data_IF_078926829148
#
_entry.id   IF_078926829148
#
_cell.length_a   1.000
_cell.length_b   1.000
_cell.length_c   1.000
_cell.angle_alpha   90.00
_cell.angle_beta   90.00
_cell.angle_gamma   90.00
#
_symmetry.space_group_name_H-M   'P 1'
#
loop_
_entity.id
_entity.type
_entity.pdbx_description
1 polymer ?
#
# COMPACT_ATOMS: atom_id res chain seq x y z
N UNK A 1 -13.84 -3.82 8.83
CA UNK A 1 -13.91 -3.86 10.51
C UNK A 1 -12.54 -4.55 10.42
N UNK A 2 -11.83 -5.58 9.79
CA UNK A 2 -10.83 -6.03 9.68
C UNK A 2 -9.33 -5.15 9.48
N UNK A 3 -10.04 -4.40 8.82
CA UNK A 3 -8.88 -3.50 7.91
C UNK A 3 -8.24 -2.22 9.01
N UNK A 4 -9.06 -1.66 9.71
CA UNK A 4 -9.05 -0.80 10.72
C UNK A 4 -7.92 -1.05 12.06
N UNK A 5 -7.77 -2.77 12.44
CA UNK A 5 -7.20 -3.05 13.60
C UNK A 5 -5.66 -3.25 12.98
N UNK A 6 -5.69 -3.13 11.74
CA UNK A 6 -4.01 -3.53 11.52
C UNK A 6 -3.57 -1.98 11.35
N UNK A 7 -3.92 -1.23 10.79
CA UNK A 7 -3.87 0.10 10.93
C UNK A 7 -3.49 0.58 12.33
N UNK A 8 -4.28 0.78 12.92
CA UNK A 8 -4.53 1.01 14.74
C UNK A 8 -3.22 0.22 15.16
N UNK A 9 -3.30 -1.32 15.31
CA UNK A 9 -1.51 -1.73 15.57
C UNK A 9 -0.45 -1.15 14.83
N UNK A 10 -0.31 -0.64 13.60
CA UNK A 10 0.79 -0.35 13.14
C UNK A 10 0.89 1.09 13.54
N UNK A 11 0.07 1.54 14.15
CA UNK A 11 0.29 3.47 14.62
C UNK A 11 0.83 2.97 16.39
N UNK A 12 0.03 2.40 16.57
CA UNK A 12 0.65 1.61 18.01
C UNK A 12 2.09 0.88 18.32
N UNK A 13 2.65 -0.24 16.85
CA UNK A 13 3.69 -0.18 16.91
C UNK A 13 4.86 1.24 16.85
N UNK A 14 4.52 1.69 16.02
CA UNK A 14 5.29 3.28 16.03
C UNK A 14 5.00 4.38 17.28
N UNK A 15 4.08 4.23 17.76
CA UNK A 15 4.02 5.05 19.13
C UNK A 15 4.97 4.53 19.87
N UNK A 16 4.87 3.22 20.36
CA UNK A 16 5.38 2.43 21.45
C UNK A 16 6.92 2.58 21.05
N UNK A 17 7.41 2.06 19.92
CA UNK A 17 8.88 2.10 19.75
C UNK A 17 9.60 3.55 20.06
N UNK A 18 8.60 4.51 19.63
CA UNK A 18 8.80 6.25 19.93
C UNK A 18 9.18 6.46 21.24
N UNK A 19 8.35 5.84 22.31
CA UNK A 19 8.40 5.75 23.60
C UNK A 19 9.47 4.88 23.84
N UNK A 20 9.80 3.61 23.80
CA UNK A 20 10.98 2.96 24.25
C UNK A 20 12.24 3.87 23.60
N UNK A 21 12.28 4.10 22.64
CA UNK A 21 13.57 4.95 22.48
C UNK A 21 14.16 6.36 23.37
N UNK A 22 12.54 6.75 23.67
CA UNK A 22 12.58 8.03 24.54
C UNK A 22 12.95 7.77 26.06
N UNK A 23 12.59 6.61 26.42
CA UNK A 23 13.23 5.59 27.67
C UNK A 23 14.47 5.73 28.08
N UNK A 24 15.15 5.17 26.59
CA UNK A 24 16.24 4.66 26.28
C UNK A 24 17.00 5.63 25.80
N UNK A 25 16.73 6.88 25.73
CA UNK A 25 17.32 8.08 25.02
C UNK A 25 19.07 8.05 25.51
N UNK A 26 19.09 8.07 26.92
CA UNK A 26 20.56 8.86 27.76
C UNK A 26 21.29 7.31 27.38
N UNK A 27 21.13 5.88 26.97
CA UNK A 27 21.79 4.93 26.33
C UNK A 27 22.27 5.34 24.67
N UNK A 28 21.30 5.85 24.35
CA UNK A 28 22.00 6.39 23.21
C UNK A 28 23.22 7.04 22.60
N UNK A 29 23.54 5.83 21.78
CA UNK A 29 25.34 6.55 21.73
C UNK A 29 25.28 8.28 20.99
N UNK A 30 26.13 8.85 21.59
CA UNK A 30 26.54 10.06 19.85
C UNK A 30 28.06 10.11 19.84
N UNK A 31 27.97 9.89 18.51
CA UNK A 31 27.25 9.56 17.63
C UNK A 31 26.56 8.14 17.36
N UNK A 32 25.25 8.96 16.63
CA UNK A 32 24.65 7.84 16.34
C UNK A 32 25.08 6.77 14.73
N UNK A 33 24.72 5.75 14.79
CA UNK A 33 24.96 5.17 13.01
C UNK A 33 23.90 5.21 12.67
N UNK A 34 24.08 5.63 10.85
CA UNK A 34 22.77 5.69 10.19
C UNK A 34 22.83 5.35 8.87
N UNK A 35 23.75 4.58 8.70
CA UNK A 35 24.42 3.29 7.37
C UNK A 35 25.12 2.52 7.99
N UNK A 36 25.07 1.21 6.97
CA UNK A 36 25.59 0.42 7.36
C UNK A 36 25.91 -0.27 6.25
N UNK A 37 27.44 -0.71 5.86
CA UNK A 37 28.21 -1.53 5.19
C UNK A 37 27.69 -2.78 4.69
N UNK A 38 28.39 -3.09 3.27
CA UNK A 38 27.63 -5.06 3.56
C UNK A 38 27.39 -6.23 3.75
N UNK A 39 28.72 -5.60 4.90
CA UNK A 39 28.68 -6.33 6.13
C UNK A 39 28.11 -6.34 7.11
N UNK A 40 27.60 -5.25 7.29
CA UNK A 40 26.69 -5.00 8.81
C UNK A 40 27.35 -3.83 9.46
N UNK A 41 28.58 -3.51 9.17
CA UNK A 41 29.18 -2.84 10.23
C UNK A 41 28.50 -1.01 9.97
N UNK A 42 28.61 -0.34 11.17
CA UNK A 42 28.36 1.16 10.43
C UNK A 42 29.17 1.40 9.75
N UNK A 43 29.16 2.76 8.63
CA UNK A 43 30.19 3.10 8.10
C UNK A 43 29.90 4.92 7.99
N UNK A 44 28.80 5.00 8.62
CA UNK A 44 28.00 5.97 8.65
C UNK A 44 27.66 7.13 9.69
N UNK A 45 28.23 8.29 10.34
CA UNK A 45 27.00 8.47 11.68
C UNK A 45 26.84 9.90 11.37
N UNK A 46 26.08 10.32 12.85
CA UNK A 46 25.78 11.27 12.29
C UNK A 46 25.59 11.88 14.16
N UNK A 47 25.54 13.54 14.71
CA UNK A 47 25.19 13.53 15.63
C UNK A 47 23.65 13.15 16.41
N UNK A 48 23.64 12.70 17.14
CA UNK A 48 22.70 12.39 18.41
C UNK A 48 21.74 13.81 18.33
N UNK A 49 20.64 13.29 17.36
CA UNK A 49 19.17 14.31 17.66
C UNK A 49 17.67 13.16 17.20
N UNK A 50 17.01 14.21 18.26
CA UNK A 50 15.87 13.34 17.87
C UNK A 50 15.16 12.36 16.58
N UNK A 51 15.49 13.32 15.68
CA UNK A 51 14.90 13.07 14.14
C UNK A 51 16.50 11.77 13.74
N UNK A 52 17.55 12.10 14.04
CA UNK A 52 18.10 11.10 13.58
C UNK A 52 18.15 9.85 14.00
N UNK A 53 17.78 9.76 15.61
CA UNK A 53 18.00 8.07 16.17
C UNK A 53 16.22 7.97 15.86
N UNK A 54 15.10 8.67 15.39
CA UNK A 54 13.67 8.43 15.10
C UNK A 54 13.70 8.17 13.47
N UNK A 55 14.51 8.36 12.73
CA UNK A 55 14.54 8.23 11.55
C UNK A 55 13.38 7.28 10.59
N UNK A 56 14.43 6.09 10.95
CA UNK A 56 13.57 4.71 10.32
C UNK A 56 12.19 4.76 10.82
N UNK A 57 11.59 5.48 12.02
CA UNK A 57 10.24 5.03 12.54
C UNK A 57 9.27 6.38 12.28
N UNK A 58 10.03 7.38 11.63
CA UNK A 58 8.81 8.22 10.29
C UNK A 58 9.13 7.71 9.18
N UNK A 59 9.65 6.80 8.03
CA UNK A 59 9.78 5.93 7.09
C UNK A 59 8.52 5.17 7.06
N UNK A 60 8.52 4.08 8.06
CA UNK A 60 7.44 3.13 8.85
C UNK A 60 5.97 3.97 9.05
N UNK A 61 6.04 5.17 9.05
CA UNK A 61 4.80 6.28 9.65
C UNK A 61 4.67 6.88 8.49
N UNK A 62 5.12 6.98 7.20
CA UNK A 62 5.03 7.94 6.29
C UNK A 62 4.45 6.56 4.84
N UNK A 63 5.17 5.58 5.13
CA UNK A 63 4.62 4.35 4.56
C UNK A 63 3.14 3.71 5.36
N UNK A 64 2.99 3.88 6.14
CA UNK A 64 1.45 3.59 6.78
C UNK A 64 0.53 4.82 6.39
N UNK A 65 1.10 5.38 6.21
CA UNK A 65 -0.22 6.71 5.95
C UNK A 65 0.04 6.32 3.97
N UNK A 66 0.83 6.24 3.08
CA UNK A 66 1.14 6.59 1.71
C UNK A 66 0.78 5.21 0.87
N UNK A 67 0.82 4.08 1.89
CA UNK A 67 0.43 2.79 0.90
C UNK A 67 -1.15 2.57 0.79
N UNK A 68 -1.65 3.05 2.41
CA UNK A 68 -3.27 2.92 2.24
C UNK A 68 -3.89 4.00 0.70
N UNK A 69 -3.09 4.78 0.63
CA UNK A 69 -3.57 5.59 -0.46
C UNK A 69 -3.57 5.60 -1.75
N UNK A 70 -2.70 4.74 -2.20
CA UNK A 70 -2.65 3.36 -3.40
C UNK A 70 -3.87 2.44 -3.47
N UNK A 71 -4.78 2.22 -2.66
CA UNK A 71 -5.85 1.52 -2.89
C UNK A 71 -6.97 2.14 -2.86
N UNK A 72 -7.72 1.84 -3.98
CA UNK A 72 -8.94 3.33 -4.21
C UNK A 72 -10.15 2.88 -3.36
N UNK A 73 -10.75 3.87 -3.00
CA UNK A 73 -11.93 3.70 -1.91
C UNK A 73 -12.69 2.69 -2.95
N UNK A 74 -13.43 1.55 -1.80
CA UNK A 74 -14.71 0.67 -2.55
C UNK A 74 -15.72 1.60 -2.79
N UNK A 75 -16.20 2.95 -2.35
CA UNK A 75 -16.99 3.43 -3.09
C UNK A 75 -16.92 3.76 -4.34
N UNK A 76 -15.56 4.02 -5.09
CA UNK A 76 -15.50 4.25 -6.53
C UNK A 76 -16.00 2.78 -7.43
N UNK A 77 -16.19 1.80 -7.04
CA UNK A 77 -16.82 0.70 -7.89
C UNK A 77 -18.41 0.60 -7.97
N UNK A 78 -19.07 1.49 -7.25
CA UNK A 78 -20.41 1.80 -7.56
C UNK A 78 -20.86 3.42 -7.71
N UNK A 79 -20.00 4.35 -7.70
CA UNK A 79 -19.96 5.56 -8.03
C UNK A 79 -20.34 5.64 -9.61
N UNK A 80 -20.82 6.42 -9.96
CA UNK A 80 -21.25 6.82 -11.49
C UNK A 80 -21.23 8.12 -11.46
N UNK A 81 -20.79 8.39 -13.17
CA UNK A 81 -20.82 9.41 -13.17
C UNK A 81 -22.36 9.53 -13.99
N UNK A 82 -22.69 11.20 -14.37
CA UNK A 82 -23.87 11.41 -15.57
C UNK A 82 -23.67 11.23 -16.81
N UNK A 83 -23.64 10.05 -17.47
CA UNK A 83 -23.74 10.25 -19.30
C UNK A 83 -24.78 10.02 -19.75
N UNK A 84 -25.10 10.84 -20.99
CA UNK A 84 -26.51 10.99 -21.79
C UNK A 84 -27.00 9.43 -21.95
N UNK A 85 -28.58 8.91 -21.26
CA UNK A 85 -29.22 7.91 -21.50
C UNK A 85 -28.64 7.12 -23.10
N UNK A 86 -28.52 7.96 -24.10
CA UNK A 86 -28.93 7.28 -25.12
C UNK A 86 -27.54 6.73 -25.66
N UNK A 87 -26.22 7.31 -25.06
CA UNK A 87 -24.73 6.97 -25.23
C UNK A 87 -24.24 5.98 -24.20
N UNK A 88 -24.87 5.83 -23.06
CA UNK A 88 -24.29 5.50 -21.98
C UNK A 88 -24.18 3.78 -22.14
N UNK A 89 -22.89 3.25 -21.56
CA UNK A 89 -23.13 1.68 -21.38
C UNK A 89 -23.80 1.54 -20.24
N UNK A 90 -24.52 0.36 -20.02
CA UNK A 90 -25.31 0.05 -18.93
C UNK A 90 -24.47 -0.16 -17.56
N UNK A 91 -25.00 0.29 -16.20
CA UNK A 91 -24.09 -0.16 -15.45
C UNK A 91 -24.58 -1.88 -15.16
N UNK A 92 -23.15 -2.22 -14.63
CA UNK A 92 -23.34 -3.37 -14.08
C UNK A 92 -23.23 -4.08 -12.62
N UNK A 93 -24.17 -4.54 -11.98
CA UNK A 93 -24.10 -4.99 -10.78
C UNK A 93 -22.55 -5.97 -10.21
N UNK A 94 -22.74 -6.66 -11.41
CA UNK A 94 -21.75 -7.67 -11.14
C UNK A 94 -20.22 -7.40 -11.46
N UNK A 95 -19.83 -6.13 -12.21
CA UNK A 95 -18.77 -5.85 -12.32
C UNK A 95 -18.47 -4.67 -11.26
N UNK A 96 -19.38 -3.96 -10.62
CA UNK A 96 -19.44 -3.53 -9.54
C UNK A 96 -18.93 -4.35 -8.46
N UNK A 97 -19.71 -5.64 -8.14
CA UNK A 97 -19.77 -6.29 -6.59
C UNK A 97 -17.76 -7.53 -6.74
N UNK A 98 -17.27 -7.29 -8.39
CA UNK A 98 -15.87 -7.51 -8.43
C UNK A 98 -15.30 -6.50 -8.34
N UNK A 99 -15.28 -5.75 -8.79
CA UNK A 99 -14.73 -4.59 -8.54
C UNK A 99 -14.58 -3.90 -6.66
N UNK A 100 -15.33 -3.86 -6.06
CA UNK A 100 -15.34 -4.20 -4.37
C UNK A 100 -14.88 -5.04 -3.72
N UNK A 101 -14.71 -6.33 -4.51
CA UNK A 101 -14.33 -7.45 -4.04
C UNK A 101 -12.69 -7.64 -4.15
N UNK A 102 -12.24 -7.23 -5.57
CA UNK A 102 -10.84 -6.77 -5.33
C UNK A 102 -9.96 -5.81 -4.67
N UNK A 103 -11.16 -4.50 -4.39
CA UNK A 103 -10.66 -3.45 -3.57
C UNK A 103 -10.47 -4.18 -2.25
N UNK A 104 -11.07 -4.47 -1.78
CA UNK A 104 -11.45 -5.11 -0.24
C UNK A 104 -10.39 -6.08 0.17
N UNK A 105 -9.80 -7.06 -1.51
CA UNK A 105 -8.68 -8.08 -0.91
C UNK A 105 -7.40 -7.07 -1.11
N UNK A 106 -7.89 -6.21 -2.02
CA UNK A 106 -6.35 -5.42 -2.17
C UNK A 106 -5.65 -4.11 -0.96
N UNK A 107 -7.08 -4.01 -0.47
CA UNK A 107 -6.97 -3.17 1.16
C UNK A 107 -6.44 -3.81 2.17
N UNK A 108 -6.80 -5.18 2.46
CA UNK A 108 -6.53 -6.37 3.38
C UNK A 108 -4.86 -6.03 3.00
N UNK A 109 -4.23 -6.88 1.87
CA UNK A 109 -2.92 -7.30 1.55
C UNK A 109 -1.97 -5.80 2.14
N UNK A 110 -2.39 -4.43 1.64
CA UNK A 110 -1.88 -3.38 2.05
C UNK A 110 -1.81 -3.25 3.44
N UNK A 111 -2.86 -3.15 4.14
CA UNK A 111 -3.13 -3.33 5.67
C UNK A 111 -1.84 -3.84 6.13
N UNK A 112 -2.18 -5.68 5.85
CA UNK A 112 -0.70 -6.44 6.27
C UNK A 112 0.23 -5.79 5.96
N UNK A 113 0.71 -5.87 4.91
CA UNK A 113 1.73 -5.04 4.29
C UNK A 113 2.59 -4.10 5.29
N UNK A 114 1.92 -3.26 5.36
CA UNK A 114 1.74 -1.85 6.25
C UNK A 114 1.89 -2.57 7.14
N UNK A 115 1.49 -2.92 8.56
CA UNK A 115 1.75 -3.51 9.27
C UNK A 115 3.46 -4.67 9.76
N UNK A 116 3.13 -5.15 8.97
CA UNK A 116 4.57 -6.08 8.93
C UNK A 116 5.88 -5.28 8.59
N UNK A 117 5.94 -4.15 7.23
CA UNK A 117 6.98 -3.74 7.15
C UNK A 117 6.98 -2.35 8.25
N UNK A 118 6.48 -2.12 8.97
CA UNK A 118 6.70 -1.10 10.18
C UNK A 118 7.31 -1.76 11.33
N UNK A 119 6.56 -2.77 11.53
CA UNK A 119 7.36 -3.94 12.30
C UNK A 119 8.89 -4.06 12.28
N UNK A 120 8.89 -4.78 10.59
CA UNK A 120 10.53 -4.76 10.37
C UNK A 120 11.19 -3.51 10.38
N UNK A 121 10.88 -2.12 10.29
CA UNK A 121 11.43 -0.87 10.29
C UNK A 121 11.36 -0.46 11.93
N UNK A 122 10.87 -0.53 12.67
CA UNK A 122 10.93 -0.42 14.35
C UNK A 122 11.84 -1.02 15.04
N UNK A 123 11.71 -2.02 14.55
CA UNK A 123 13.07 -3.11 15.15
C UNK A 123 14.05 -2.93 14.75
N UNK A 124 14.43 -2.60 13.45
CA UNK A 124 15.36 -2.17 12.94
C UNK A 124 16.02 -0.74 13.92
N UNK A 125 15.19 0.12 13.67
CA UNK A 125 15.68 1.38 14.94
C UNK A 125 15.80 1.44 15.86
N UNK A 126 15.41 0.27 17.12
CA UNK A 126 15.85 -0.04 18.14
C UNK A 126 16.90 -0.54 17.90
N UNK A 127 17.55 -1.81 17.09
CA UNK A 127 18.60 -2.77 17.16
C UNK A 127 19.52 -1.98 16.73
N UNK A 128 19.66 -1.32 15.97
CA UNK A 128 20.80 -0.30 15.57
C UNK A 128 20.90 1.24 16.30
N UNK A 129 20.07 1.58 17.24
CA UNK A 129 20.34 2.61 17.66
C UNK A 129 20.23 2.59 19.70
N UNK A 130 20.27 1.84 19.89
CA UNK A 130 20.07 1.28 21.35
C UNK A 130 21.12 -0.19 21.91
N UNK A 131 22.36 0.78 22.17
CA UNK A 131 23.54 -0.55 22.30
C UNK A 131 23.32 -1.74 23.37
N UNK A 132 22.25 -1.46 24.33
CA UNK A 132 21.95 -2.81 25.11
C UNK A 132 21.31 -3.52 24.86
N UNK A 133 20.95 -4.16 23.30
CA UNK A 133 19.87 -4.89 23.13
C UNK A 133 20.86 -5.73 22.57
N UNK A 134 20.68 -7.01 22.90
CA UNK A 134 21.83 -8.21 22.84
C UNK A 134 21.20 -8.68 20.99
N UNK A 135 21.42 -7.83 20.20
CA UNK A 135 20.78 -8.13 18.76
C UNK A 135 21.71 -9.05 17.76
N UNK A 136 21.28 -9.79 17.26
CA UNK A 136 22.24 -10.76 16.39
C UNK A 136 21.83 -10.03 15.37
N UNK A 137 23.00 -9.23 14.21
CA UNK A 137 22.40 -9.08 12.92
C UNK A 137 21.35 -10.09 12.56
N UNK A 138 21.64 -11.32 12.50
CA UNK A 138 20.88 -12.55 11.92
C UNK A 138 19.64 -12.19 11.91
N UNK A 139 19.06 -12.05 13.22
CA UNK A 139 17.89 -11.77 13.58
C UNK A 139 16.89 -10.71 12.62
N UNK A 140 18.17 -9.35 12.49
CA UNK A 140 17.27 -8.77 11.62
C UNK A 140 17.42 -9.54 9.95
N UNK A 141 18.10 -9.70 9.40
CA UNK A 141 18.23 -10.46 7.85
C UNK A 141 16.77 -11.02 8.31
N UNK A 142 16.61 -12.46 8.99
CA UNK A 142 15.76 -13.24 9.27
C UNK A 142 14.69 -12.31 9.40
N UNK A 143 13.87 -11.57 9.38
CA UNK A 143 12.86 -10.74 9.70
C UNK A 143 12.68 -10.29 8.72
N UNK A 144 13.58 -9.27 7.70
CA UNK A 144 13.62 -9.05 6.41
C UNK A 144 13.35 -9.87 5.71
N UNK A 145 14.25 -11.12 5.62
CA UNK A 145 13.66 -12.14 4.80
C UNK A 145 12.31 -13.26 5.15
N UNK A 146 11.87 -13.06 6.13
CA UNK A 146 10.93 -13.58 6.67
C UNK A 146 9.59 -12.34 6.23
N UNK A 147 9.81 -11.03 6.48
CA UNK A 147 8.84 -10.31 5.88
C UNK A 147 8.57 -10.31 4.20
N UNK A 148 10.05 -10.72 3.38
CA UNK A 148 9.73 -10.36 1.92
C UNK A 148 9.14 -12.04 1.63
N UNK A 149 9.09 -12.99 2.14
CA UNK A 149 8.50 -14.33 1.50
C UNK A 149 7.23 -14.27 2.38
N UNK A 150 6.81 -13.67 3.38
CA UNK A 150 5.58 -13.15 3.73
C UNK A 150 4.77 -12.46 2.78
N UNK A 151 5.24 -11.63 2.34
CA UNK A 151 4.87 -10.63 1.26
C UNK A 151 4.40 -11.32 -0.34
N UNK A 152 5.93 -11.72 -0.55
CA UNK A 152 5.49 -12.68 -1.93
C UNK A 152 4.39 -14.05 -1.94
N UNK A 153 4.24 -14.75 -0.57
CA UNK A 153 3.46 -15.51 -0.08
C UNK A 153 1.78 -15.13 -0.20
N UNK A 154 1.87 -14.15 0.31
CA UNK A 154 0.46 -12.76 0.99
C UNK A 154 0.16 -12.37 -0.80
N UNK A 155 1.02 -12.25 -2.20
CA UNK A 155 0.69 -11.65 -3.15
C UNK A 155 0.13 -12.75 -4.06
N UNK A 156 0.88 -14.08 -3.72
CA UNK A 156 0.62 -15.27 -4.37
C UNK A 156 -0.97 -15.75 -4.53
N UNK A 157 -1.23 -15.27 -3.04
CA UNK A 157 -2.52 -15.59 -2.09
C UNK A 157 -3.53 -14.85 -2.37
N UNK A 158 -3.34 -13.57 -2.70
CA UNK A 158 -4.40 -12.75 -3.16
C UNK A 158 -4.10 -12.70 -4.92
N UNK A 159 -3.35 -12.83 -5.87
CA UNK A 159 -3.88 -13.64 -6.69
C UNK A 159 -4.76 -14.76 -7.58
N UNK A 160 -4.27 -15.52 -6.64
CA UNK A 160 -5.11 -16.96 -6.73
C UNK A 160 -6.16 -17.05 -6.01
N UNK A 161 -6.32 -16.63 -5.26
CA UNK A 161 -7.65 -16.10 -4.46
C UNK A 161 -8.72 -15.09 -5.22
N UNK A 162 -8.40 -13.99 -5.68
CA UNK A 162 -9.06 -13.23 -6.37
C UNK A 162 -9.30 -13.34 -7.68
N UNK A 163 -8.62 -14.01 -8.58
CA UNK A 163 -8.94 -14.76 -9.77
C UNK A 163 -10.47 -16.00 -9.86
N UNK A 164 -9.93 -16.52 -8.35
CA UNK A 164 -11.41 -17.42 -8.31
C UNK A 164 -12.09 -16.75 -7.78
N UNK A 165 -12.34 -15.94 -7.07
CA UNK A 165 -13.87 -15.70 -6.36
C UNK A 165 -14.17 -14.40 -6.97
N UNK A 166 -13.70 -13.80 -8.14
CA UNK A 166 -14.30 -12.97 -9.35
C UNK A 166 -14.84 -13.90 -10.41
N UNK A 167 -14.34 -14.69 -10.53
CA UNK A 167 -15.12 -15.81 -11.48
C UNK A 167 -15.85 -16.73 -10.81
N UNK A 168 -16.45 -16.53 -9.59
CA UNK A 168 -17.21 -16.82 -9.31
C UNK A 168 -18.58 -16.11 -8.84
N UNK A 169 -18.46 -14.65 -9.23
CA UNK A 169 -19.17 -13.71 -9.00
C UNK A 169 -20.05 -14.24 -10.84
N UNK A 170 -20.96 -14.44 -10.56
CA UNK A 170 -22.37 -14.91 -12.01
C UNK A 170 -21.86 -13.53 -13.10
N UNK A 171 -22.06 -13.82 -14.20
CA UNK A 171 -22.00 -12.24 -15.44
C UNK A 171 -23.47 -12.22 -15.72
N UNK A 172 -23.71 -10.97 -15.31
CA UNK A 172 -25.04 -10.03 -15.67
C UNK A 172 -24.94 -9.46 -17.12
N UNK A 173 -26.06 -9.38 -17.67
CA UNK A 173 -26.37 -8.99 -19.18
C UNK A 173 -25.48 -7.83 -19.45
N UNK A 174 -25.62 -6.89 -18.72
CA UNK A 174 -25.12 -5.78 -18.65
C UNK A 174 -23.25 -6.09 -18.54
N UNK A 175 -22.68 -6.62 -17.75
CA UNK A 175 -21.50 -6.82 -18.33
C UNK A 175 -21.34 -7.64 -19.69
N UNK A 176 -21.65 -8.32 -19.93
CA UNK A 176 -21.75 -8.96 -21.53
C UNK A 176 -21.36 -8.08 -22.63
N UNK A 177 -22.59 -6.92 -22.51
CA UNK A 177 -22.43 -5.73 -23.24
C UNK A 177 -21.32 -4.64 -23.07
N UNK A 178 -21.10 -4.72 -21.90
CA UNK A 178 -19.84 -3.96 -21.85
C UNK A 178 -18.65 -4.65 -21.92
N UNK A 179 -18.45 -6.07 -21.96
CA UNK A 179 -17.63 -6.56 -22.22
C UNK A 179 -17.15 -6.73 -23.81
N UNK A 180 -18.15 -6.65 -24.56
CA UNK A 180 -17.99 -6.29 -25.66
C UNK A 180 -17.53 -4.92 -26.41
N UNK A 181 -18.36 -3.65 -25.58
CA UNK A 181 -17.66 -2.31 -26.02
C UNK A 181 -16.66 -2.60 -25.43
N UNK A 182 -16.16 -2.74 -24.42
CA UNK A 182 -14.61 -1.97 -23.53
C UNK A 182 -13.74 -3.77 -23.42
N UNK A 183 -13.70 -4.57 -24.81
CA UNK A 183 -12.60 -5.52 -24.83
C UNK A 183 -11.16 -5.23 -25.37
N UNK A 184 -11.02 -4.06 -25.63
CA UNK A 184 -9.49 -3.57 -25.58
C UNK A 184 -9.32 -2.17 -25.42
N UNK A 185 -10.29 -1.67 -24.28
CA UNK A 185 -9.96 -0.22 -23.72
C UNK A 185 -9.32 -0.23 -22.60
N UNK A 186 -8.97 -1.43 -21.52
CA UNK A 186 -7.94 -1.49 -20.17
C UNK A 186 -7.02 -1.35 -20.60
N UNK A 187 -5.52 -0.92 -20.18
CA UNK A 187 -4.57 -0.87 -20.19
C UNK A 187 -3.90 -1.25 -18.79
N UNK A 188 -2.71 -0.84 -18.31
CA UNK A 188 -2.06 -0.77 -16.49
C UNK A 188 -2.70 -0.30 -16.12
N UNK A 189 -3.70 -0.37 -15.50
CA UNK A 189 -4.71 -0.37 -14.59
C UNK A 189 -5.71 0.76 -14.69
N UNK A 190 -5.77 1.43 -15.43
CA UNK A 190 -6.34 2.61 -15.98
C UNK A 190 -7.14 2.02 -17.44
N UNK A 191 -8.25 2.47 -17.85
CA UNK A 191 -8.96 3.30 -18.79
C UNK A 191 -9.29 4.17 -19.16
N UNK A 192 -10.03 5.04 -20.38
CA UNK A 192 -10.42 6.29 -20.64
C UNK A 192 -11.71 5.96 -21.87
N UNK A 193 -13.14 6.07 -21.38
CA UNK A 193 -14.62 5.72 -21.63
C UNK A 193 -15.14 6.20 -21.21
N UNK A 194 -15.51 8.04 -22.16
CA UNK A 194 -16.73 8.77 -21.50
C UNK A 194 -18.29 8.15 -21.68
N UNK A 195 -18.06 7.18 -22.22
CA UNK A 195 -19.87 6.51 -22.41
C UNK A 195 -19.78 5.92 -21.25
N UNK A 196 -18.98 5.22 -20.35
CA UNK A 196 -18.83 4.72 -19.32
C UNK A 196 -18.97 5.30 -17.90
N UNK A 197 -20.43 4.99 -17.82
CA UNK A 197 -20.46 5.50 -16.05
C UNK A 197 -19.96 5.43 -15.47
N UNK A 198 -19.65 3.85 -15.13
CA UNK A 198 -18.65 3.53 -13.80
C UNK A 198 -17.65 4.13 -14.11
N UNK A 199 -16.93 4.13 -12.78
CA UNK A 199 -15.51 5.01 -12.26
C UNK A 199 -14.56 3.91 -12.30
N UNK A 200 -14.80 2.89 -11.85
CA UNK A 200 -13.91 1.54 -11.36
C UNK A 200 -14.89 0.41 -12.29
N UNK A 201 -13.85 -0.54 -12.96
CA UNK A 201 -14.11 -2.03 -13.13
C UNK A 201 -12.99 -2.98 -13.25
N UNK A 202 -13.71 -3.78 -13.61
CA UNK A 202 -12.84 -5.48 -14.00
C UNK A 202 -13.43 -5.70 -15.00
N UNK A 203 -12.14 -6.34 -15.97
CA UNK A 203 -12.68 -6.41 -17.40
C UNK A 203 -12.10 -7.84 -17.25
N UNK A 204 -13.24 -8.37 -17.86
CA UNK A 204 -12.98 -10.00 -18.21
C UNK A 204 -11.82 -10.60 -18.90
N UNK A 205 -10.85 -9.42 -19.60
CA UNK A 205 -9.92 -9.53 -20.30
C UNK A 205 -8.61 -9.79 -19.11
N UNK A 206 -8.74 -8.89 -18.31
CA UNK A 206 -8.05 -9.33 -17.17
C UNK A 206 -8.92 -9.10 -15.75
N UNK A 207 -8.92 -10.23 -15.04
CA UNK A 207 -10.37 -10.57 -14.13
C UNK A 207 -9.21 -10.20 -12.74
N UNK A 208 -8.03 -10.36 -12.49
CA UNK A 208 -7.14 -10.03 -11.30
C UNK A 208 -6.89 -8.54 -11.22
N UNK A 209 -7.44 -7.66 -11.86
CA UNK A 209 -7.21 -6.06 -12.12
C UNK A 209 -8.29 -5.14 -11.98
N UNK A 210 -7.95 -4.20 -11.24
CA UNK A 210 -8.99 -2.90 -11.29
C UNK A 210 -8.73 -2.28 -12.12
N UNK A 211 -9.75 -1.52 -12.82
CA UNK A 211 -9.56 -1.13 -14.18
C UNK A 211 -10.51 0.79 -13.63
N UNK A 212 -9.30 1.80 -13.50
CA UNK A 212 -9.79 3.49 -13.45
C UNK A 212 -10.40 3.86 -14.59
N UNK A 213 -12.09 4.29 -14.25
CA UNK A 213 -11.90 5.75 -15.50
C UNK A 213 -11.32 7.00 -15.04
N UNK A 214 -10.44 6.92 -16.45
CA UNK A 214 -10.22 8.22 -16.62
C UNK A 214 -10.98 9.42 -16.77
N UNK A 215 -11.61 9.55 -17.80
CA UNK A 215 -12.66 10.19 -18.34
C UNK A 215 -13.57 10.43 -17.43
N UNK A 216 -13.40 10.06 -15.96
CA UNK A 216 -14.74 10.59 -15.22
C UNK A 216 -13.59 11.30 -14.06
N UNK A 217 -14.20 12.23 -13.38
CA UNK A 217 -13.17 13.13 -12.50
C UNK A 217 -13.12 12.08 -10.71
N UNK A 218 -14.07 11.43 -10.44
CA UNK A 218 -13.33 10.40 -9.16
C UNK A 218 -12.17 10.03 -9.76
N UNK A 219 -12.23 9.40 -10.98
CA UNK A 219 -11.26 8.48 -11.19
C UNK A 219 -9.46 9.14 -11.50
N UNK A 220 -9.75 10.43 -11.63
CA UNK A 220 -8.56 11.27 -12.39
C UNK A 220 -8.33 12.03 -10.61
N UNK A 221 -9.16 12.23 -9.40
CA UNK A 221 -8.95 12.46 -8.53
C UNK A 221 -8.20 11.33 -7.59
N UNK A 222 -8.59 10.27 -7.62
CA UNK A 222 -8.00 8.71 -7.20
C UNK A 222 -7.07 9.05 -7.85
N UNK A 223 -6.11 8.92 -9.11
CA UNK A 223 -4.80 8.74 -9.25
C UNK A 223 -3.99 10.33 -9.43
N UNK A 224 -4.46 11.47 -9.02
CA UNK A 224 -3.75 12.13 -8.21
C UNK A 224 -3.50 11.99 -6.65
N UNK A 225 -4.59 11.01 -6.53
CA UNK A 225 -4.01 11.02 -4.79
C UNK A 225 -2.78 10.40 -5.02
N UNK A 226 -2.70 9.22 -5.96
CA UNK A 226 -1.61 8.30 -5.68
C UNK A 226 -0.65 9.04 -6.03
N UNK A 227 -0.69 9.90 -6.57
CA UNK A 227 0.89 10.84 -7.46
C UNK A 227 1.48 11.27 -6.43
N UNK A 228 0.23 12.34 -5.93
CA UNK A 228 1.19 12.63 -4.38
C UNK A 228 1.55 11.90 -3.14
N UNK A 229 0.77 10.76 -3.09
CA UNK A 229 1.08 10.09 -2.07
C UNK A 229 2.42 9.14 -1.93
N UNK A 230 2.90 8.78 -3.53
CA UNK A 230 4.13 8.36 -3.79
C UNK A 230 5.18 9.41 -4.19
N UNK A 231 4.77 10.20 -4.61
CA UNK A 231 6.10 11.30 -4.45
C UNK A 231 6.25 12.05 -3.36
N UNK A 232 5.19 12.69 -2.44
CA UNK A 232 5.95 12.68 -0.55
C UNK A 232 6.59 11.94 -0.68
N UNK A 233 6.12 10.44 -0.08
CA UNK A 233 7.06 9.59 0.29
C UNK A 233 8.11 9.33 -0.56
N UNK A 234 8.41 9.63 -1.60
CA UNK A 234 9.68 9.63 -2.53
C UNK A 234 10.72 10.51 -1.56
N UNK A 235 10.01 12.01 -2.06
CA UNK A 235 10.89 13.16 -1.13
C UNK A 235 11.38 13.20 -0.13
N UNK A 236 10.02 12.99 0.95
CA UNK A 236 10.73 12.08 2.22
C UNK A 236 12.08 11.22 2.59
N UNK A 237 12.19 10.26 2.10
CA UNK A 237 12.70 9.22 2.12
C UNK A 237 14.54 10.02 1.64
N UNK A 238 14.34 10.68 0.52
CA UNK A 238 15.33 11.43 0.19
C UNK A 238 16.17 12.47 0.93
N UNK A 239 15.01 13.37 1.55
CA UNK A 239 15.29 14.06 2.78
C UNK A 239 15.72 13.65 4.12
N UNK A 240 15.64 12.63 4.41
CA UNK A 240 16.19 11.77 5.10
C UNK A 240 17.97 10.69 4.61
N UNK A 241 17.57 10.79 3.41
CA UNK A 241 18.94 10.47 2.71
C UNK A 241 20.17 11.43 2.59
N UNK A 242 19.71 12.95 2.77
CA UNK A 242 20.50 13.83 2.35
C UNK A 242 20.93 14.51 3.48
N UNK A 243 20.11 14.70 4.68
CA UNK A 243 20.27 15.06 5.76
C UNK A 243 20.99 14.03 6.87
#
# INVERSE_FOLDING_TARGET
MRNRQYYVATAMMCALTLVYMLLRWDSVPDPIPVHFDGSGNPDRFEPKSFFNATALVWIGVVFAIALPLCVPPVSLARKTTRVPASESLPFSQATAQRAELLTEKTATFIAQTVLTMTTCVCLTAVCTVVPDIPFSGFLLVAAWVGFTLFIMIQGVRLTLRSAKDVKAIPTDQDEQVRNTALRFAGGMGVYKEPKDPMCMAVFSTNPSKLQINTAHEPGRRYLWRIGIALFASIAFCVLIAVL
#
